data_IF_654192138896
#
_entry.id   IF_654192138896
#
_cell.length_a   1.000
_cell.length_b   1.000
_cell.length_c   1.000
_cell.angle_alpha   90.00
_cell.angle_beta   90.00
_cell.angle_gamma   90.00
#
_symmetry.space_group_name_H-M   'P 1'
#
loop_
_entity.id
_entity.type
_entity.pdbx_description
1 polymer ?
#
# COMPACT_ATOMS: atom_id res chain seq x y z
N UNK A 1 28.22 -15.57 -10.72
CA UNK A 1 28.48 -14.57 -11.98
C UNK A 1 29.82 -14.69 -12.06
N UNK A 2 30.31 -14.59 -12.92
CA UNK A 2 32.04 -14.66 -13.10
C UNK A 2 31.96 -12.95 -13.55
N UNK A 3 33.21 -12.55 -12.66
CA UNK A 3 33.80 -11.12 -12.72
C UNK A 3 33.26 -9.87 -11.70
N UNK A 4 32.28 -10.37 -10.69
CA UNK A 4 32.11 -9.68 -9.29
C UNK A 4 33.36 -9.16 -8.70
N UNK A 5 33.69 -8.03 -8.27
CA UNK A 5 34.52 -7.86 -7.24
C UNK A 5 34.26 -8.90 -6.23
N UNK A 6 35.56 -9.46 -5.98
CA UNK A 6 35.10 -10.25 -4.24
C UNK A 6 34.90 -9.44 -2.77
N UNK A 7 35.18 -8.38 -3.43
CA UNK A 7 35.35 -7.20 -1.96
C UNK A 7 34.17 -6.01 -1.50
N UNK A 8 33.14 -6.44 -2.83
CA UNK A 8 31.84 -5.56 -2.62
C UNK A 8 30.96 -6.27 -2.25
N UNK A 9 29.96 -5.96 -1.65
CA UNK A 9 28.88 -7.05 -1.15
C UNK A 9 27.71 -6.89 -2.50
N UNK A 10 27.35 -7.78 -2.80
CA UNK A 10 26.61 -8.04 -3.97
C UNK A 10 25.67 -6.65 -4.52
N UNK A 11 24.84 -6.60 -3.19
CA UNK A 11 23.89 -5.70 -2.68
C UNK A 11 24.63 -4.12 -3.01
N UNK A 12 25.46 -3.77 -2.97
CA UNK A 12 26.16 -2.55 -3.34
C UNK A 12 26.87 -2.29 -4.80
N UNK A 13 26.57 -3.52 -5.80
CA UNK A 13 27.21 -3.17 -7.27
C UNK A 13 26.11 -2.67 -7.78
N UNK A 14 26.41 -1.28 -8.38
CA UNK A 14 25.87 -0.34 -9.39
C UNK A 14 26.46 -0.24 -10.19
N UNK A 15 25.47 -0.67 -11.33
CA UNK A 15 26.45 -0.88 -12.79
C UNK A 15 26.38 0.84 -13.15
N UNK A 16 27.24 0.56 -13.56
CA UNK A 16 28.02 2.01 -14.58
C UNK A 16 26.95 2.86 -15.97
N UNK A 17 26.68 3.90 -14.93
CA UNK A 17 25.42 4.61 -15.88
C UNK A 17 23.94 4.07 -15.51
N UNK A 18 23.96 3.16 -14.54
CA UNK A 18 22.30 3.27 -13.68
C UNK A 18 21.98 4.46 -13.27
N UNK A 19 20.88 4.50 -13.43
CA UNK A 19 19.82 5.26 -12.64
C UNK A 19 19.97 4.68 -11.06
N UNK A 20 20.14 5.80 -10.01
CA UNK A 20 20.31 4.92 -8.41
C UNK A 20 19.04 4.09 -8.42
N UNK A 21 18.82 3.06 -8.52
CA UNK A 21 17.80 2.11 -8.43
C UNK A 21 17.74 2.00 -6.41
N UNK A 22 16.95 2.46 -6.36
CA UNK A 22 16.40 2.14 -4.55
C UNK A 22 15.71 0.58 -4.38
N UNK A 23 16.83 -0.14 -4.11
CA UNK A 23 17.15 -1.57 -3.79
C UNK A 23 15.99 -1.99 -2.74
N UNK A 24 15.60 -1.33 -1.84
CA UNK A 24 14.99 -0.99 -1.15
C UNK A 24 13.63 -1.05 -0.66
N UNK A 25 13.31 -0.52 -2.26
CA UNK A 25 11.88 -0.34 -2.97
C UNK A 25 11.32 -1.46 -3.49
N UNK A 26 12.44 -2.42 -4.18
CA UNK A 26 12.02 -3.80 -4.57
C UNK A 26 11.06 -4.74 -3.85
N UNK A 27 11.23 -4.66 -2.52
CA UNK A 27 10.09 -5.41 -1.51
C UNK A 27 8.95 -4.63 -1.32
N UNK A 28 7.64 -5.12 -0.86
CA UNK A 28 6.85 -4.48 -0.15
C UNK A 28 7.75 -4.18 1.49
N UNK A 29 7.49 -3.30 1.80
CA UNK A 29 8.01 -3.27 3.15
C UNK A 29 6.50 -2.16 4.13
N UNK A 30 7.11 -1.80 5.11
CA UNK A 30 6.03 -0.75 6.03
C UNK A 30 6.17 0.18 5.40
N UNK A 31 5.21 1.43 5.98
CA UNK A 31 5.57 2.56 5.44
C UNK A 31 6.63 3.16 6.35
N UNK A 32 7.16 4.66 6.30
CA UNK A 32 8.08 5.18 7.43
C UNK A 32 6.91 5.95 8.53
N UNK A 33 6.43 6.41 8.07
CA UNK A 33 4.92 6.57 8.90
C UNK A 33 4.53 5.90 10.09
N UNK A 34 4.94 4.29 9.36
CA UNK A 34 4.42 3.32 10.54
C UNK A 34 5.09 3.21 11.18
N UNK A 35 6.70 2.82 10.75
CA UNK A 35 8.03 2.81 11.61
C UNK A 35 8.31 3.84 12.75
N UNK A 36 8.03 5.29 12.33
CA UNK A 36 8.03 6.42 12.89
C UNK A 36 7.08 6.01 14.27
N UNK A 37 6.12 6.29 13.42
CA UNK A 37 4.66 6.31 14.59
C UNK A 37 3.82 5.24 15.06
N UNK A 38 4.33 4.12 15.67
CA UNK A 38 3.47 2.90 15.62
C UNK A 38 2.23 3.02 16.05
N UNK A 39 2.30 3.83 17.50
CA UNK A 39 0.98 4.20 18.17
C UNK A 39 -0.17 5.49 17.28
N UNK A 40 0.18 5.93 16.29
CA UNK A 40 -0.43 6.67 16.23
C UNK A 40 -1.50 6.00 14.68
N UNK A 41 -0.21 5.10 14.22
CA UNK A 41 -0.94 4.00 13.18
C UNK A 41 -1.83 3.16 13.86
N UNK A 42 -1.58 2.69 15.30
CA UNK A 42 -2.74 1.64 15.74
C UNK A 42 -4.05 2.37 16.56
N UNK A 43 -3.57 3.60 16.52
CA UNK A 43 -5.15 4.56 17.00
C UNK A 43 -5.87 4.97 15.57
N UNK A 44 -5.34 5.26 14.62
CA UNK A 44 -6.01 5.77 13.24
C UNK A 44 -6.90 4.63 12.68
N UNK A 45 -6.03 2.78 12.64
CA UNK A 45 -6.26 1.52 12.44
C UNK A 45 -7.89 1.36 13.36
N UNK A 46 -7.06 1.80 14.66
CA UNK A 46 -8.60 1.23 15.55
C UNK A 46 -10.25 2.42 15.26
N UNK A 47 -9.72 3.59 15.12
CA UNK A 47 -10.79 4.65 14.71
C UNK A 47 -11.69 4.13 13.39
N UNK A 48 -10.58 4.05 12.55
CA UNK A 48 -11.40 3.95 11.05
C UNK A 48 -11.97 2.36 10.83
N UNK A 49 -12.00 1.59 12.22
CA UNK A 49 -11.99 -0.15 12.17
C UNK A 49 -13.67 -0.51 11.77
N UNK A 50 -14.32 0.29 11.68
CA UNK A 50 -16.20 0.17 11.36
C UNK A 50 -16.36 0.25 9.64
N UNK A 51 -15.21 1.33 9.48
CA UNK A 51 -15.01 1.68 8.43
C UNK A 51 -14.84 0.74 7.02
N UNK A 52 -13.53 0.42 7.79
CA UNK A 52 -12.76 -0.55 6.89
C UNK A 52 -13.34 -1.91 7.05
N UNK A 53 -14.19 -2.48 7.66
CA UNK A 53 -14.75 -3.71 7.86
C UNK A 53 -16.15 -3.65 7.07
N UNK A 54 -16.70 -2.27 7.09
CA UNK A 54 -17.86 -1.98 6.02
C UNK A 54 -17.39 -2.25 4.77
N UNK A 55 -15.89 -1.51 4.49
CA UNK A 55 -15.44 -1.77 2.78
C UNK A 55 -15.70 -3.21 2.44
N UNK A 56 -14.93 -4.15 3.60
CA UNK A 56 -14.18 -5.16 3.22
C UNK A 56 -15.33 -6.22 2.95
N UNK A 57 -16.62 -5.87 3.93
CA UNK A 57 -17.82 -6.85 3.59
C UNK A 57 -18.53 -6.43 2.56
N UNK A 58 -18.39 -4.98 2.08
CA UNK A 58 -19.33 -5.11 1.25
C UNK A 58 -18.60 -5.25 -0.29
N UNK A 59 -17.49 -5.55 -0.45
CA UNK A 59 -16.34 -5.73 -1.58
C UNK A 59 -16.50 -7.05 -1.64
N UNK A 60 -16.55 -8.16 -0.41
CA UNK A 60 -16.56 -9.59 -0.73
C UNK A 60 -18.04 -9.57 -1.43
N UNK A 61 -18.94 -9.01 -0.57
CA UNK A 61 -20.55 -9.31 -0.89
C UNK A 61 -21.09 -8.92 -2.04
N UNK A 62 -20.19 -8.01 -2.60
CA UNK A 62 -21.00 -7.40 -4.08
C UNK A 62 -19.82 -7.62 -5.41
N UNK A 63 -18.66 -7.75 -4.89
CA UNK A 63 -17.87 -8.24 -6.02
C UNK A 63 -16.83 -9.14 -5.25
N UNK A 64 -17.13 -10.75 -5.41
CA UNK A 64 -16.58 -11.88 -4.47
C UNK A 64 -15.20 -12.13 -5.35
N UNK A 65 -15.20 -11.58 -6.88
CA UNK A 65 -13.77 -12.66 -7.51
C UNK A 65 -12.92 -11.11 -7.64
N UNK A 66 -13.47 -10.07 -7.16
CA UNK A 66 -11.91 -9.01 -6.70
C UNK A 66 -11.53 -8.98 -5.52
N UNK A 67 -12.65 -9.73 -4.71
CA UNK A 67 -12.15 -9.86 -3.06
C UNK A 67 -11.27 -10.57 -3.24
N UNK A 68 -11.59 -12.17 -4.05
CA UNK A 68 -10.48 -13.00 -4.07
C UNK A 68 -9.22 -12.42 -5.14
N UNK A 69 -9.35 -11.56 -5.77
CA UNK A 69 -7.99 -11.46 -6.78
C UNK A 69 -7.02 -10.89 -5.09
N UNK A 70 -7.60 -9.91 -4.73
CA UNK A 70 -7.08 -9.07 -3.77
C UNK A 70 -6.31 -9.77 -2.72
N UNK A 71 -6.93 -10.62 -2.27
CA UNK A 71 -6.94 -11.99 -0.98
C UNK A 71 -5.54 -12.76 -1.62
N UNK A 72 -5.40 -13.16 -3.08
CA UNK A 72 -4.22 -13.61 -3.43
C UNK A 72 -2.76 -12.68 -3.41
N UNK A 73 -2.90 -11.93 -3.43
CA UNK A 73 -2.08 -10.25 -3.50
C UNK A 73 -1.74 -10.42 -2.19
N UNK A 74 -2.06 -10.29 -1.26
CA UNK A 74 -2.07 -10.43 0.29
C UNK A 74 -1.35 -11.43 0.97
N UNK A 75 -1.65 -13.06 0.35
CA UNK A 75 -1.11 -14.13 0.42
C UNK A 75 0.28 -13.88 -0.06
N UNK A 76 0.83 -13.39 -0.89
CA UNK A 76 2.08 -13.37 -1.51
C UNK A 76 2.44 -11.89 -0.88
N UNK A 77 2.27 -11.13 0.51
CA UNK A 77 2.93 -10.50 0.79
C UNK A 77 3.91 -11.25 1.61
N UNK A 78 5.06 -11.05 1.69
CA UNK A 78 6.13 -11.16 3.26
C UNK A 78 5.85 -10.92 4.10
N UNK A 79 6.19 -11.91 5.14
CA UNK A 79 5.72 -11.88 6.83
C UNK A 79 4.15 -12.10 7.20
N UNK A 80 3.17 -12.75 6.15
CA UNK A 80 1.92 -12.41 6.05
C UNK A 80 1.66 -11.44 6.97
N UNK A 81 1.84 -10.24 7.03
CA UNK A 81 1.79 -9.12 7.27
C UNK A 81 -0.06 -8.51 6.43
N UNK A 82 -1.02 -8.81 7.30
CA UNK A 82 -2.35 -8.11 7.12
C UNK A 82 -2.32 -6.83 7.58
N UNK A 83 -3.12 -6.25 5.94
CA UNK A 83 -3.55 -4.32 6.77
C UNK A 83 -4.21 -4.70 6.94
N UNK A 84 -4.98 -3.72 8.08
CA UNK A 84 -6.52 -3.09 9.05
C UNK A 84 -7.59 -3.41 7.86
N UNK A 85 -7.35 -3.19 6.54
CA UNK A 85 -8.43 -3.12 5.55
C UNK A 85 -8.62 -4.69 4.89
N UNK A 86 -7.85 -5.72 4.93
CA UNK A 86 -7.82 -6.74 4.65
C UNK A 86 -9.00 -6.97 3.68
N UNK A 87 -9.36 -7.37 2.18
CA UNK A 87 -8.34 -8.14 1.42
C UNK A 87 -6.94 -6.23 0.35
N UNK A 88 -7.57 -5.55 1.08
CA UNK A 88 -6.29 -4.36 0.32
C UNK A 88 -4.81 -4.70 1.35
N UNK A 89 -3.76 -4.77 0.40
CA UNK A 89 -2.49 -4.26 1.03
C UNK A 89 -1.41 -3.59 1.88
N UNK A 90 -2.53 -2.63 1.62
CA UNK A 90 -2.59 -0.79 2.40
C UNK A 90 -3.92 0.15 2.68
N UNK A 91 -3.28 1.15 3.41
CA UNK A 91 -4.37 2.25 3.58
C UNK A 91 -3.33 3.48 3.38
N UNK A 92 -4.53 4.49 2.58
CA UNK A 92 -3.27 5.75 2.81
C UNK A 92 -4.65 6.91 3.33
N UNK A 93 -4.15 7.78 4.24
CA UNK A 93 -4.78 8.26 4.99
C UNK A 93 -4.37 10.08 4.26
N UNK A 94 -5.16 10.93 3.85
CA UNK A 94 -4.89 12.35 3.34
C UNK A 94 -5.82 13.34 3.75
N UNK A 95 -5.14 13.99 4.96
CA UNK A 95 -5.37 15.38 5.82
C UNK A 95 -5.84 16.36 4.85
N UNK A 96 -6.84 17.15 4.66
CA UNK A 96 -7.44 18.15 3.52
C UNK A 96 -6.48 18.03 1.76
N UNK A 97 -7.02 16.58 1.51
CA UNK A 97 -6.45 16.40 0.55
C UNK A 97 -6.89 17.49 -0.67
N UNK A 98 -6.16 17.95 -1.58
CA UNK A 98 -6.15 18.34 -2.37
C UNK A 98 -5.30 17.44 -3.73
N UNK A 99 -6.14 17.15 -4.63
CA UNK A 99 -5.45 15.98 -5.56
C UNK A 99 -5.69 16.73 -7.37
N UNK A 100 -4.59 16.85 -7.78
CA UNK A 100 -5.30 16.58 -9.53
C UNK A 100 -5.89 15.49 -9.76
N UNK A 101 -6.81 15.48 -10.79
CA UNK A 101 -7.09 14.28 -11.00
C UNK A 101 -5.75 13.52 -11.97
N UNK A 102 -5.52 12.57 -11.15
CA UNK A 102 -4.20 11.33 -11.87
C UNK A 102 -5.13 9.83 -11.44
N UNK A 103 -4.24 9.01 -12.22
CA UNK A 103 -4.14 7.48 -11.68
C UNK A 103 -3.11 6.75 -10.97
N UNK A 104 -3.47 6.39 -9.95
CA UNK A 104 -2.42 5.93 -8.99
C UNK A 104 -1.82 4.34 -10.19
N UNK A 105 -0.90 4.84 -10.46
CA UNK A 105 -0.10 4.25 -11.39
C UNK A 105 0.69 2.58 -10.77
N UNK A 106 0.95 2.93 -8.95
CA UNK A 106 1.24 1.03 -8.72
C UNK A 106 0.01 0.63 -8.22
N UNK A 107 -1.15 1.15 -8.30
CA UNK A 107 -1.88 -0.25 -8.20
C UNK A 107 -2.55 -0.52 -9.62
N UNK A 108 -2.63 -1.60 -9.44
CA UNK A 108 -2.79 -2.98 -10.22
C UNK A 108 -4.40 -2.51 -11.23
N UNK A 109 -5.56 -3.09 -10.03
CA UNK A 109 -6.60 -2.86 -10.55
C UNK A 109 -7.79 -2.49 -10.02
N UNK A 110 -7.80 -2.81 -8.58
CA UNK A 110 -8.86 -1.90 -7.41
C UNK A 110 -8.23 -1.87 -6.40
N UNK A 111 -8.83 -0.44 -6.18
CA UNK A 111 -8.86 0.21 -4.79
C UNK A 111 -10.02 0.96 -4.43
N UNK A 112 -10.51 1.02 -2.85
CA UNK A 112 -11.39 1.56 -2.83
C UNK A 112 -11.21 3.17 -1.78
N UNK A 113 -11.40 4.37 -2.46
CA UNK A 113 -11.45 5.57 -2.00
C UNK A 113 -12.41 6.31 -1.12
N UNK A 114 -13.17 6.80 -0.16
CA UNK A 114 -13.48 7.14 0.72
C UNK A 114 -13.05 8.77 0.69
N UNK A 115 -14.12 9.66 1.43
CA UNK A 115 -13.60 11.09 1.74
C UNK A 115 -14.98 11.16 3.08
N UNK A 116 -14.12 11.83 4.03
CA UNK A 116 -14.72 12.20 5.04
C UNK A 116 -14.92 14.05 5.54
N UNK A 117 -16.15 14.08 5.56
CA UNK A 117 -15.95 16.37 5.23
C UNK A 117 -17.40 16.80 5.45
N UNK A 118 -17.32 17.87 5.52
CA UNK A 118 -18.61 18.80 4.46
C UNK A 118 -17.84 19.24 3.38
N UNK A 119 -18.54 18.90 2.46
CA UNK A 119 -18.57 19.50 1.03
C UNK A 119 -19.64 19.56 0.29
N UNK A 120 -19.41 20.73 -0.69
CA UNK A 120 -20.27 21.17 -1.87
C UNK A 120 -19.78 20.27 -3.17
N UNK A 121 -20.44 19.61 -3.94
CA UNK A 121 -20.17 19.74 -5.77
C UNK A 121 -19.49 18.52 -5.65
N UNK A 122 -18.80 17.61 -4.58
CA UNK A 122 -18.06 16.45 -4.88
C UNK A 122 -18.28 15.34 -6.12
N UNK A 123 -17.63 16.22 -6.85
CA UNK A 123 -17.52 15.25 -8.13
C UNK A 123 -15.87 14.24 -7.68
N UNK A 124 -15.69 12.79 -7.96
CA UNK A 124 -14.54 12.27 -7.98
C UNK A 124 -14.24 11.92 -8.84
#
# INVERSE_FOLDING_TARGET
GAGVPSDIHPDQLIKEGAVKANFSQCVPRESDNICKHPALYQQVCTLLKDILEFFCSNIEHHLPEVYKELEIHCEYLPLHANSPGHPFTSMVVNLCACTKGHRDHGDKTWCTTFTIGDFQGLEI
#
